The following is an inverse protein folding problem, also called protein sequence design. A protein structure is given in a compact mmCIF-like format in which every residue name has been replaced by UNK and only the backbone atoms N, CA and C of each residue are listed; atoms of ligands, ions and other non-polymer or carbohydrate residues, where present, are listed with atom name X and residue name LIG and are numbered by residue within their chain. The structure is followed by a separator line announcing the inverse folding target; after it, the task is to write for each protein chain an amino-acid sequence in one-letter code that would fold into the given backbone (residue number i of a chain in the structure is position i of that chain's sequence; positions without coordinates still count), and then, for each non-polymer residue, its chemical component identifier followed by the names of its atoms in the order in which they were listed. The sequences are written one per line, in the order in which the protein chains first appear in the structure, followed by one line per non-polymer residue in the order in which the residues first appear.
data_IF_697407383782
#
_entry.id   IF_697407383782
#
_cell.length_a   1.000
_cell.length_b   1.000
_cell.length_c   1.000
_cell.angle_alpha   90.00
_cell.angle_beta   90.00
_cell.angle_gamma   90.00
#
_symmetry.space_group_name_H-M   'P 1'
#
loop_
_entity.id
_entity.type
_entity.pdbx_description
1 polymer ?
#
# COMPACT_ATOMS: atom_id res chain seq x y z
N UNK A 1 -7.81 7.30 16.14
CA UNK A 1 -6.84 7.60 14.89
C UNK A 1 -7.41 6.38 13.58
N UNK A 2 -8.10 7.46 11.96
CA UNK A 2 -8.59 6.44 10.65
C UNK A 2 -7.42 6.34 10.27
N UNK A 3 -7.81 4.83 9.33
CA UNK A 3 -6.74 5.38 7.80
C UNK A 3 -7.56 4.81 6.90
N UNK A 4 -7.66 5.42 6.04
CA UNK A 4 -8.38 4.84 4.60
C UNK A 4 -6.77 4.74 3.47
N UNK A 5 -7.14 3.72 3.02
CA UNK A 5 -5.88 2.99 2.33
C UNK A 5 -6.37 2.52 0.42
N UNK A 6 -5.60 2.42 -0.45
CA UNK A 6 -6.21 1.58 -1.47
C UNK A 6 -4.77 1.20 -2.60
N UNK A 7 -4.88 0.94 -2.93
CA UNK A 7 -3.73 0.33 -4.45
C UNK A 7 -3.88 0.84 -5.34
N UNK A 8 -2.41 1.11 -5.90
CA UNK A 8 -1.94 1.80 -7.43
C UNK A 8 -1.34 0.96 -7.68
N UNK A 9 -0.90 2.10 -9.39
CA UNK A 9 0.16 1.78 -9.74
C UNK A 9 1.46 2.49 -9.40
N UNK A 10 1.09 3.65 -9.08
CA UNK A 10 2.14 4.79 -8.25
C UNK A 10 1.77 5.82 -7.70
N UNK A 11 1.94 6.63 -6.40
CA UNK A 11 1.22 7.14 -5.83
C UNK A 11 2.42 8.17 -5.02
N UNK A 12 2.16 9.65 -5.17
CA UNK A 12 2.92 10.73 -4.72
C UNK A 12 2.42 11.77 -4.06
N UNK A 13 2.94 12.30 -2.54
CA UNK A 13 2.41 13.04 -1.87
C UNK A 13 2.97 14.25 -1.94
N UNK A 14 2.27 15.53 -2.12
CA UNK A 14 2.78 16.92 -2.67
C UNK A 14 1.48 17.53 -1.73
N UNK A 15 2.05 19.27 -1.36
CA UNK A 15 1.23 19.76 -0.73
C UNK A 15 -0.14 19.13 0.24
N UNK A 16 -0.09 18.25 1.25
CA UNK A 16 -0.93 17.67 1.89
C UNK A 16 -1.96 17.34 0.92
N UNK A 17 -1.73 16.60 -0.73
CA UNK A 17 -2.66 15.81 -1.33
C UNK A 17 -1.90 14.51 -2.09
N UNK A 18 -2.41 13.28 -2.29
CA UNK A 18 -2.14 12.33 -2.93
C UNK A 18 -2.74 12.57 -4.37
N UNK A 19 -1.53 12.55 -4.91
CA UNK A 19 -1.46 12.30 -6.64
C UNK A 19 -1.53 10.68 -6.97
N UNK A 20 -2.28 9.90 -7.42
CA UNK A 20 -2.65 8.47 -7.98
C UNK A 20 -2.60 8.09 -9.36
N UNK A 21 -2.21 7.20 -9.41
CA UNK A 21 -1.86 6.17 -10.87
C UNK A 21 -2.09 5.06 -10.95
N UNK A 22 -2.87 4.77 -11.79
CA UNK A 22 -3.45 3.23 -11.60
C UNK A 22 -3.86 2.75 -10.67
N UNK A 23 -5.41 3.55 -9.86
CA UNK A 23 -5.96 3.14 -8.61
C UNK A 23 -7.17 1.91 -8.91
N UNK A 24 -7.66 1.18 -7.92
CA UNK A 24 -9.03 0.37 -7.83
C UNK A 24 -8.70 -1.12 -8.55
N UNK A 25 -7.34 -1.68 -8.77
CA UNK A 25 -7.00 -2.94 -9.12
C UNK A 25 -7.04 -4.09 -7.39
N UNK A 26 -7.25 -4.98 -7.58
CA UNK A 26 -6.64 -5.81 -6.38
C UNK A 26 -6.74 -7.26 -6.92
N UNK A 27 -5.97 -7.12 -8.09
CA UNK A 27 -5.28 -8.85 -8.71
C UNK A 27 -4.16 -8.01 -9.17
N UNK A 28 -2.80 -8.81 -9.62
CA UNK A 28 -1.83 -8.95 -10.52
C UNK A 28 -1.74 -10.40 -11.10
N UNK A 29 -1.49 -9.87 -12.27
CA UNK A 29 -1.39 -11.24 -13.50
C UNK A 29 0.05 -11.53 -13.54
N UNK A 30 0.71 -12.64 -13.53
CA UNK A 30 1.85 -12.97 -13.50
C UNK A 30 1.86 -14.30 -14.87
N UNK A 31 2.94 -13.99 -15.28
CA UNK A 31 3.33 -14.60 -16.61
C UNK A 31 3.98 -16.19 -15.35
N UNK A 32 4.29 -16.21 -14.96
CA UNK A 32 4.83 -17.80 -14.04
C UNK A 32 5.48 -17.20 -12.44
N UNK A 33 5.78 -18.38 -11.74
CA UNK A 33 6.30 -17.79 -10.64
C UNK A 33 7.77 -18.43 -10.60
N UNK A 34 8.94 -17.56 -9.94
CA UNK A 34 8.48 -16.67 -8.96
C UNK A 34 8.31 -15.72 -10.25
N UNK A 35 7.24 -14.90 -9.53
CA UNK A 35 6.98 -13.26 -10.30
C UNK A 35 7.33 -11.83 -9.58
N UNK A 36 8.25 -11.07 -10.20
CA UNK A 36 8.46 -9.90 -9.92
C UNK A 36 7.58 -8.31 -10.43
N UNK A 37 6.66 -8.00 -9.34
CA UNK A 37 6.43 -7.11 -9.74
C UNK A 37 7.30 -5.47 -9.38
N UNK A 38 7.26 -4.47 -10.60
CA UNK A 38 8.18 -3.21 -10.72
C UNK A 38 7.88 -2.58 -9.70
N UNK A 39 6.59 -2.31 -9.34
CA UNK A 39 5.83 -0.80 -8.30
C UNK A 39 4.67 -1.42 -7.52
N UNK A 40 4.06 -1.55 -6.69
CA UNK A 40 3.08 -1.66 -5.97
C UNK A 40 2.88 0.14 -5.54
N UNK A 41 1.97 0.81 -5.37
CA UNK A 41 1.45 2.53 -4.56
C UNK A 41 0.25 2.03 -3.54
N UNK A 42 0.33 2.62 -2.61
CA UNK A 42 -0.37 2.31 -1.30
C UNK A 42 -0.19 4.10 -0.96
N UNK A 43 -1.52 4.24 -1.74
CA UNK A 43 -2.33 6.08 -1.15
C UNK A 43 -3.37 5.62 0.43
N UNK A 44 -2.36 6.71 1.00
CA UNK A 44 -2.62 6.34 2.43
C UNK A 44 -3.52 8.03 2.99
N UNK A 45 -4.32 7.81 3.44
CA UNK A 45 -4.84 8.94 4.06
C UNK A 45 -5.23 8.74 5.73
N UNK A 46 -4.53 9.75 6.88
CA UNK A 46 -4.33 9.28 8.22
C UNK A 46 -5.11 10.48 9.09
N UNK A 47 -6.61 10.22 9.10
CA UNK A 47 -7.32 11.26 10.18
C UNK A 47 -6.48 10.95 11.44
N UNK A 48 -6.30 12.15 11.78
CA UNK A 48 -5.74 12.50 13.27
C UNK A 48 -6.43 13.18 13.93
N UNK A 49 -7.31 12.25 15.32
CA UNK A 49 -7.70 13.54 16.34
C UNK A 49 -7.36 14.35 17.11
N UNK A 50 -7.80 15.40 17.13
CA UNK A 50 -6.99 16.94 18.41
C UNK A 50 -6.55 16.40 19.03
N UNK A 51 -7.16 15.02 19.70
CA UNK A 51 -6.57 15.03 21.27
C UNK A 51 -5.31 14.02 21.18
N UNK A 52 -4.63 13.74 19.68
CA UNK A 52 -3.31 13.40 19.18
C UNK A 52 -2.48 13.89 18.44
N UNK A 53 -3.06 14.93 17.92
CA UNK A 53 -2.44 16.23 17.41
C UNK A 53 -0.79 16.95 18.42
N UNK A 54 0.22 17.00 17.77
CA UNK A 54 1.46 17.54 18.39
C UNK A 54 2.27 16.63 18.63
N UNK A 55 1.92 15.66 18.39
CA UNK A 55 3.37 14.62 18.90
C UNK A 55 3.38 13.68 17.13
N UNK A 56 4.67 12.95 17.16
CA UNK A 56 4.80 12.27 16.03
C UNK A 56 3.94 10.62 16.16
N UNK A 57 3.47 10.04 14.79
CA UNK A 57 3.29 9.18 15.28
C UNK A 57 3.97 8.24 14.06
N UNK A 58 4.12 6.80 14.09
CA UNK A 58 4.93 5.80 12.97
C UNK A 58 3.63 5.10 12.28
N UNK A 59 4.05 5.03 11.16
CA UNK A 59 3.00 4.24 9.91
C UNK A 59 3.90 3.16 9.68
N UNK A 60 3.48 2.09 10.02
CA UNK A 60 4.07 0.91 9.74
C UNK A 60 3.20 -0.16 8.24
N UNK A 61 4.24 -0.46 7.64
CA UNK A 61 3.41 -1.43 6.56
C UNK A 61 4.23 -2.89 6.61
N UNK A 62 3.52 -3.97 6.64
CA UNK A 62 3.71 -5.47 6.78
C UNK A 62 2.73 -5.71 5.26
N UNK A 63 3.66 -6.91 4.79
CA UNK A 63 3.20 -7.95 3.83
C UNK A 63 2.71 -9.60 4.47
N UNK A 64 1.56 -9.82 3.96
CA UNK A 64 1.26 -11.39 4.67
C UNK A 64 1.15 -12.13 3.23
N UNK A 65 1.87 -13.03 3.44
CA UNK A 65 1.18 -13.92 2.42
C UNK A 65 0.21 -14.84 2.73
N UNK A 66 -0.44 -15.55 1.69
CA UNK A 66 -1.69 -16.57 1.61
C UNK A 66 -1.42 -17.31 2.99
N UNK A 67 -0.39 -17.53 3.50
CA UNK A 67 -0.31 -18.51 4.92
C UNK A 67 -0.62 -17.98 5.84
N UNK A 68 -0.66 -16.36 6.11
CA UNK A 68 -1.22 -15.30 7.10
C UNK A 68 0.29 -14.64 7.27
N UNK A 69 1.96 -15.07 7.23
CA UNK A 69 3.05 -14.92 7.50
C UNK A 69 3.50 -13.92 7.22
N UNK A 70 4.38 -12.91 7.59
CA UNK A 70 4.82 -11.90 7.36
C UNK A 70 5.65 -12.59 6.23
N UNK A 71 5.80 -11.55 4.70
CA UNK A 71 7.18 -11.44 3.89
C UNK A 71 8.11 -10.58 4.22
N UNK A 72 9.24 -11.06 3.33
CA UNK A 72 10.33 -10.02 3.11
C UNK A 72 9.56 -8.87 2.03
N UNK A 73 10.53 -7.45 2.42
CA UNK A 73 10.68 -6.34 1.09
C UNK A 73 11.44 -6.28 0.71
N UNK A 74 12.60 -7.26 0.99
CA UNK A 74 14.10 -7.35 0.70
C UNK A 74 15.36 -7.20 1.75
N UNK A 75 16.55 -7.39 1.36
CA UNK A 75 17.45 -7.31 2.65
C UNK A 75 18.16 -5.84 3.02
N UNK A 76 17.90 -5.62 4.02
CA UNK A 76 18.60 -4.01 4.80
C UNK A 76 20.23 -4.36 4.17
N UNK A 77 20.80 -2.93 4.35
CA UNK A 77 22.75 -3.17 4.15
C UNK A 77 23.30 -4.39 4.87
N UNK A 78 22.98 -4.29 6.00
CA UNK A 78 23.25 -5.14 7.10
C UNK A 78 23.17 -6.71 7.01
N UNK A 79 22.34 -6.93 6.50
CA UNK A 79 21.81 -8.44 5.78
C UNK A 79 20.83 -8.97 6.21
N UNK A 80 20.25 -8.49 7.41
CA UNK A 80 19.01 -8.50 7.74
C UNK A 80 17.50 -8.33 6.64
N UNK A 81 16.36 -9.40 7.07
CA UNK A 81 15.13 -8.79 5.89
C UNK A 81 14.82 -7.85 6.68
N UNK A 82 14.03 -7.15 5.75
CA UNK A 82 13.18 -5.84 5.99
C UNK A 82 12.10 -6.41 6.02
N UNK A 83 11.10 -6.75 7.12
CA UNK A 83 9.67 -7.45 7.13
C UNK A 83 8.93 -5.69 7.25
N UNK A 84 9.41 -4.77 8.33
CA UNK A 84 8.32 -3.91 7.96
C UNK A 84 8.88 -2.79 7.46
N UNK A 85 8.25 -2.00 6.56
CA UNK A 85 8.68 -0.75 6.43
C UNK A 85 7.53 0.64 7.05
N UNK A 86 8.78 1.39 7.47
CA UNK A 86 7.86 2.83 8.62
C UNK A 86 8.49 4.05 8.30
N UNK A 87 7.58 5.04 8.30
CA UNK A 87 7.52 6.30 7.90
C UNK A 87 7.01 7.13 9.47
N UNK A 88 7.88 8.16 9.57
CA UNK A 88 7.14 8.90 11.03
C UNK A 88 6.36 10.14 10.17
N UNK A 89 5.14 10.33 10.93
CA UNK A 89 4.02 11.39 10.08
C UNK A 89 3.75 11.87 11.83
N UNK A 90 3.73 13.25 11.10
CA UNK A 90 2.73 14.47 12.57
C UNK A 90 2.14 15.73 12.03
N UNK A 91 0.89 15.61 12.94
CA UNK A 91 0.41 16.77 12.28
C UNK A 91 0.75 17.97 13.63
N UNK A 92 0.65 19.55 13.15
CA UNK A 92 1.19 20.29 14.13
C UNK A 92 -0.78 20.57 14.73
N UNK A 93 -0.65 21.58 15.99
CA UNK A 93 -2.18 21.37 16.82
C UNK A 93 -2.48 22.92 16.10
N UNK A 94 -3.63 22.18 15.43
CA UNK A 94 -4.19 23.23 14.63
C UNK A 94 -5.69 23.49 14.86
N UNK A 95 -6.12 24.50 15.48
CA UNK A 95 -6.99 24.74 16.28
C UNK A 95 -8.31 23.87 16.00
N UNK A 96 -8.78 23.33 16.70
CA UNK A 96 -10.06 22.31 16.64
C UNK A 96 -10.26 21.74 15.78
N UNK A 97 -10.05 21.50 14.32
CA UNK A 97 -10.33 20.53 13.39
C UNK A 97 -9.66 19.50 13.58
N UNK A 98 -9.66 18.10 12.90
CA UNK A 98 -9.41 17.28 13.11
C UNK A 98 -8.61 17.09 11.46
N UNK A 99 -7.34 16.53 11.53
CA UNK A 99 -6.10 16.41 10.95
C UNK A 99 -5.97 15.41 10.14
N UNK A 100 -5.77 15.47 8.50
CA UNK A 100 -5.54 15.01 7.67
C UNK A 100 -3.83 14.89 6.83
N UNK A 101 -3.29 13.52 7.18
CA UNK A 101 -2.17 13.34 6.45
C UNK A 101 -2.03 12.32 5.57
N UNK A 102 -1.60 12.90 3.95
CA UNK A 102 -1.64 12.58 3.09
C UNK A 102 0.01 11.25 2.84
N UNK A 103 0.03 10.22 2.79
CA UNK A 103 1.36 9.29 2.57
C UNK A 103 1.23 8.63 1.31
N UNK A 104 2.59 8.70 0.84
CA UNK A 104 2.55 7.86 -0.78
C UNK A 104 3.35 6.69 -0.41
N UNK A 105 3.14 5.58 -0.05
CA UNK A 105 3.97 4.66 -0.24
C UNK A 105 4.20 3.66 -1.77
N UNK A 106 5.33 3.85 -1.66
CA UNK A 106 5.42 3.19 -3.36
C UNK A 106 6.42 1.73 -2.58
N UNK A 107 6.16 0.55 -3.19
CA UNK A 107 6.91 -0.77 -3.11
C UNK A 107 7.43 -1.20 -4.00
N UNK A 108 8.63 -1.32 -4.12
CA UNK A 108 9.19 -1.51 -5.77
C UNK A 108 9.75 -2.86 -5.40
N UNK A 109 10.32 -3.79 -6.35
CA UNK A 109 10.69 -5.29 -6.92
C UNK A 109 10.15 -6.08 -6.20
N UNK A 110 8.85 -6.10 -5.40
CA UNK A 110 8.52 -7.46 -4.74
C UNK A 110 8.37 -8.75 -5.71
N UNK A 111 8.94 -9.78 -4.79
CA UNK A 111 8.81 -10.96 -5.18
C UNK A 111 7.92 -11.36 -4.90
N UNK A 112 6.82 -12.70 -5.69
CA UNK A 112 5.85 -13.12 -4.92
C UNK A 112 6.56 -14.68 -5.55
N UNK A 113 6.67 -15.71 -4.67
CA UNK A 113 7.11 -16.88 -5.23
C UNK A 113 5.89 -18.19 -5.45
N UNK A 114 4.66 -17.62 -4.88
CA UNK A 114 3.71 -18.13 -5.97
C UNK A 114 2.41 -17.79 -5.83
N UNK A 115 1.42 -18.05 -6.43
CA UNK A 115 0.16 -17.36 -6.61
C UNK A 115 -0.84 -17.67 -5.17
N UNK A 116 -1.75 -16.55 -5.27
CA UNK A 116 -2.62 -16.91 -3.48
C UNK A 116 -3.08 -15.14 -3.30
N UNK A 117 -3.27 -15.05 -2.67
CA UNK A 117 -4.06 -13.84 -2.01
C UNK A 117 -3.19 -13.08 -0.86
N UNK A 118 -2.70 -11.91 -1.24
CA UNK A 118 -1.53 -11.20 0.15
C UNK A 118 -2.28 -10.43 0.29
N UNK A 119 -1.61 -9.56 1.33
CA UNK A 119 -2.49 -8.81 2.19
C UNK A 119 -1.08 -7.46 2.74
N UNK A 120 -1.25 -6.39 2.36
CA UNK A 120 -0.66 -5.19 2.88
C UNK A 120 -1.70 -5.30 4.66
N UNK A 121 -1.01 -5.04 5.53
CA UNK A 121 -0.80 -4.53 6.73
C UNK A 121 -0.96 -3.13 6.99
N UNK A 122 -1.63 -2.01 6.88
CA UNK A 122 -0.74 -1.03 7.93
C UNK A 122 -1.32 -0.76 9.32
N UNK A 123 -0.62 -0.52 9.97
CA UNK A 123 -0.60 0.28 11.68
C UNK A 123 0.00 1.28 11.73
N UNK A 124 -0.75 2.13 13.15
CA UNK A 124 -0.17 3.40 13.45
C UNK A 124 0.23 3.16 14.62
N UNK A 125 1.19 3.60 15.07
CA UNK A 125 1.91 2.96 16.81
C UNK A 125 1.71 1.87 17.20
N UNK A 126 1.64 0.72 16.38
CA UNK A 126 1.79 -0.43 16.53
C UNK A 126 0.30 -1.10 16.67
N UNK A 127 -0.37 -0.69 15.77
CA UNK A 127 -1.81 -1.28 16.02
C UNK A 127 -2.68 -1.13 14.19
N UNK A 128 -2.84 -2.27 14.36
CA UNK A 128 -3.07 -2.55 12.96
C UNK A 128 -4.56 -2.01 12.85
N UNK A 129 -4.36 -0.89 11.76
CA UNK A 129 -6.10 -0.08 10.99
C UNK A 129 -6.55 -0.52 10.01
N UNK A 130 -5.34 -0.96 8.86
CA UNK A 130 -6.16 -1.30 7.61
C UNK A 130 -5.46 -2.47 7.12
N UNK A 131 -6.49 -3.12 6.25
CA UNK A 131 -5.88 -4.03 5.92
C UNK A 131 -6.05 -3.75 4.34
N UNK A 132 -5.50 -4.13 2.93
CA UNK A 132 -5.63 -4.19 1.81
C UNK A 132 -5.00 -5.66 1.45
N UNK A 133 -5.88 -6.28 0.90
CA UNK A 133 -6.01 -7.87 0.22
C UNK A 133 -5.92 -7.37 -1.24
N UNK A 134 -5.02 -8.22 -1.83
CA UNK A 134 -5.14 -8.86 -3.06
C UNK A 134 -4.56 -9.75 -3.68
N UNK A 135 -5.05 -10.39 -5.03
CA UNK A 135 -4.75 -11.58 -5.30
C UNK A 135 -3.07 -11.61 -6.62
N UNK A 136 -2.49 -12.49 -6.82
CA UNK A 136 -1.52 -12.74 -7.50
C UNK A 136 -1.72 -13.87 -8.00
N UNK A 137 -1.82 -14.14 -9.28
CA UNK A 137 -2.75 -14.95 -10.14
C UNK A 137 -1.72 -15.39 -11.61
N UNK A 138 -1.75 -16.89 -11.85
CA UNK A 138 -1.79 -16.85 -13.70
C UNK A 138 -2.90 -16.66 -14.38
N UNK A 139 -3.47 -15.70 -15.51
CA UNK A 139 -4.65 -15.27 -16.05
C UNK A 139 -3.61 -15.93 -17.40
N UNK A 140 -4.13 -16.63 -18.21
CA UNK A 140 -4.19 -16.39 -19.64
C UNK A 140 -4.59 -14.65 -20.24
N UNK A 141 -3.76 -14.32 -20.95
CA UNK A 141 -3.90 -12.64 -21.29
C UNK A 141 -5.63 -13.05 -21.83
N UNK A 142 -6.48 -12.02 -21.84
CA UNK A 142 -7.93 -12.01 -22.21
C UNK A 142 -7.80 -11.66 -23.74
N UNK A 143 -8.26 -13.38 -24.10
CA UNK A 143 -8.58 -12.89 -25.66
C UNK A 143 -9.13 -11.65 -26.40
N UNK A 144 -8.36 -10.95 -26.81
CA UNK A 144 -8.94 -9.92 -27.39
C UNK A 144 -10.04 -9.72 -28.03
N UNK A 145 -11.17 -10.16 -27.10
CA UNK A 145 -13.13 -10.02 -27.73
C UNK A 145 -12.84 -8.66 -27.43
N UNK A 146 -12.63 -7.38 -28.06
CA UNK A 146 -12.68 -6.35 -27.62
C UNK A 146 -13.96 -6.00 -27.31
N UNK A 147 -13.92 -5.60 -25.73
CA UNK A 147 -14.52 -4.65 -25.46
C UNK A 147 -14.45 -3.19 -25.80
N UNK A 148 -15.18 -3.17 -26.74
CA UNK A 148 -15.10 -1.78 -27.95
C UNK A 148 -16.53 -0.71 -27.06
N UNK A 149 -15.97 -0.39 -25.94
CA UNK A 149 -17.03 0.59 -25.71
C UNK A 149 -16.48 1.13 -24.81
N UNK A 150 -15.46 2.35 -24.81
CA UNK A 150 -15.30 3.21 -24.12
C UNK A 150 -16.03 4.52 -23.65
N UNK A 151 -16.62 4.00 -22.44
CA UNK A 151 -16.95 5.69 -21.96
C UNK A 151 -16.45 6.60 -21.95
N UNK A 152 -15.99 8.02 -23.24
CA UNK A 152 -15.77 9.23 -22.85
C UNK A 152 -16.15 10.16 -22.08
N UNK A 153 -15.98 10.63 -20.82
CA UNK A 153 -16.25 11.62 -20.46
C UNK A 153 -15.96 12.58 -21.05
#
# INVERSE_FOLDING_TARGET
MEVEAFLADSVTSSGGKLYVLGAGWNALNAGGFPARHDRIGIAVLVRVPTAESGRPHKLGLRLLGADGRDRSFGMAPDGSEVRTLEAEFGVGSAGGLESSVAIALNVDGLIFESEGTYTFVLAVDGNDLKRLPFGVQTTPPPTSEGFQGGVYL
#
